data_IF_157890992368
#
_entry.id   IF_157890992368
#
_cell.length_a   1.000
_cell.length_b   1.000
_cell.length_c   1.000
_cell.angle_alpha   90.00
_cell.angle_beta   90.00
_cell.angle_gamma   90.00
#
_symmetry.space_group_name_H-M   'P 1'
#
loop_
_entity.id
_entity.type
_entity.pdbx_description
1 polymer ?
#
# COMPACT_ATOMS: atom_id res chain seq x y z
N UNK A 1 -15.13 -5.28 9.59
CA UNK A 1 -14.28 -5.15 8.90
C UNK A 1 -13.35 -6.16 9.02
N UNK A 2 -13.38 -7.34 8.15
CA UNK A 2 -12.58 -7.86 7.48
C UNK A 2 -10.98 -7.83 6.99
N UNK A 3 -10.19 -7.60 8.17
CA UNK A 3 -8.33 -7.80 7.68
C UNK A 3 -7.75 -8.92 6.87
N UNK A 4 -7.28 -8.92 6.25
CA UNK A 4 -6.73 -10.05 5.84
C UNK A 4 -5.68 -10.81 6.90
N UNK A 5 -5.56 -11.80 6.88
CA UNK A 5 -4.95 -12.60 8.09
C UNK A 5 -3.00 -12.57 7.79
N UNK A 6 -2.81 -12.32 6.37
CA UNK A 6 -1.47 -12.73 6.09
C UNK A 6 -1.09 -11.41 5.20
N UNK A 7 -0.58 -10.95 4.90
CA UNK A 7 0.34 -10.08 3.61
C UNK A 7 1.81 -10.49 3.29
N UNK A 8 2.16 -10.59 2.69
CA UNK A 8 3.66 -11.00 2.26
C UNK A 8 4.44 -9.61 2.90
N UNK A 9 5.56 -9.86 3.01
CA UNK A 9 7.00 -9.13 3.07
C UNK A 9 7.40 -8.98 1.94
N UNK A 10 7.74 -7.42 1.23
CA UNK A 10 7.78 -7.26 -0.09
C UNK A 10 6.60 -6.85 -0.90
N UNK A 11 5.79 -7.02 -0.42
CA UNK A 11 4.25 -6.90 -1.43
C UNK A 11 3.73 -5.42 -1.62
N UNK A 12 4.36 -4.94 -2.43
CA UNK A 12 3.24 -3.56 -2.73
C UNK A 12 1.75 -3.40 -2.75
N UNK A 13 1.43 -2.39 -1.85
CA UNK A 13 0.15 -2.28 -1.21
C UNK A 13 -0.04 -1.03 -1.46
N UNK A 14 -1.45 -0.48 -1.77
CA UNK A 14 -2.16 0.81 -1.00
C UNK A 14 -3.12 0.27 0.30
N UNK A 15 -2.58 1.13 1.57
CA UNK A 15 -3.54 1.31 2.72
C UNK A 15 -4.12 2.25 2.40
N UNK A 16 -5.78 2.20 2.90
CA UNK A 16 -6.43 3.45 3.58
C UNK A 16 -6.76 3.19 4.71
N UNK A 17 -6.25 4.98 5.67
CA UNK A 17 -6.08 4.83 7.13
C UNK A 17 -7.70 5.74 6.93
N UNK A 18 -8.65 5.60 8.51
CA UNK A 18 -8.89 6.79 9.12
C UNK A 18 -8.17 7.93 9.39
N UNK A 19 -8.34 9.29 9.27
CA UNK A 19 -7.81 10.24 9.72
C UNK A 19 -8.39 11.22 10.57
N UNK A 20 -9.76 10.38 11.10
CA UNK A 20 -10.53 11.57 12.13
C UNK A 20 -11.61 12.34 11.74
N UNK A 21 -12.28 13.10 11.83
CA UNK A 21 -13.66 13.64 11.74
C UNK A 21 -13.02 15.50 10.90
N UNK A 22 -13.21 15.79 9.79
CA UNK A 22 -13.51 17.18 9.99
C UNK A 22 -13.90 17.91 10.74
N UNK A 23 -13.49 19.04 11.15
CA UNK A 23 -13.79 19.92 12.16
C UNK A 23 -15.13 20.87 11.71
N UNK A 24 -14.30 21.30 10.37
CA UNK A 24 -15.56 22.07 9.49
C UNK A 24 -16.95 21.43 8.65
N UNK A 25 -16.36 20.44 8.45
CA UNK A 25 -17.91 19.52 7.77
C UNK A 25 -18.47 18.50 8.41
N UNK A 26 -17.64 18.12 9.60
CA UNK A 26 -18.07 17.05 10.16
C UNK A 26 -17.94 15.64 9.61
N UNK A 27 -17.04 15.53 8.58
CA UNK A 27 -17.21 13.92 7.75
C UNK A 27 -15.83 13.26 8.04
N UNK A 28 -15.66 12.15 8.18
CA UNK A 28 -14.28 11.65 8.37
C UNK A 28 -13.83 11.57 7.08
N UNK A 29 -12.44 11.71 7.39
CA UNK A 29 -11.54 11.75 7.00
C UNK A 29 -10.55 10.86 6.42
N UNK A 30 -9.83 10.56 5.47
CA UNK A 30 -9.33 9.44 4.89
C UNK A 30 -7.63 9.50 4.48
N UNK A 31 -6.71 8.77 4.54
CA UNK A 31 -5.11 9.18 4.38
C UNK A 31 -5.07 7.86 3.61
N UNK A 32 -4.15 8.08 1.94
CA UNK A 32 -3.89 6.82 1.28
C UNK A 32 -2.48 6.62 1.82
N UNK A 33 -1.71 5.96 1.99
CA UNK A 33 0.12 5.47 1.77
C UNK A 33 -0.06 4.33 0.72
N UNK A 34 0.81 4.17 -0.06
CA UNK A 34 1.49 3.57 -1.29
C UNK A 34 2.64 3.20 -0.92
N UNK A 35 3.06 1.51 -0.75
CA UNK A 35 4.93 1.02 -0.59
C UNK A 35 5.01 -0.24 -0.48
N UNK A 36 5.74 -0.61 0.71
CA UNK A 36 6.14 -2.48 0.42
C UNK A 36 5.93 -2.72 1.87
N UNK A 37 5.33 -3.72 2.08
CA UNK A 37 5.29 -4.34 3.40
C UNK A 37 6.37 -4.72 4.01
N UNK A 38 6.99 -4.27 5.23
CA UNK A 38 8.08 -5.19 6.20
C UNK A 38 7.62 -6.07 6.35
N UNK A 39 6.11 -6.04 7.39
CA UNK A 39 5.46 -6.85 8.08
C UNK A 39 4.24 -6.62 8.21
N UNK A 40 3.28 -7.64 8.32
CA UNK A 40 1.89 -7.67 8.81
C UNK A 40 1.51 -9.14 9.48
N UNK A 41 1.00 -8.81 11.23
CA UNK A 41 0.88 -9.27 11.77
C UNK A 41 -0.51 -9.66 12.24
N UNK A 42 -1.81 -8.81 11.91
CA UNK A 42 -2.98 -8.84 11.83
C UNK A 42 -3.44 -7.99 13.33
N UNK A 43 -2.30 -6.86 13.49
CA UNK A 43 -2.52 -5.88 14.98
C UNK A 43 -1.92 -4.84 14.46
N UNK A 44 -0.75 -5.00 13.54
CA UNK A 44 0.23 -3.47 12.76
C UNK A 44 0.53 -4.29 11.81
N UNK A 45 0.69 -3.08 10.82
CA UNK A 45 1.05 -3.27 9.47
C UNK A 45 2.42 -1.94 9.31
N UNK A 46 3.90 -2.79 9.33
CA UNK A 46 5.02 -1.82 8.96
C UNK A 46 5.17 -1.98 7.56
N UNK A 47 5.22 -0.60 6.90
CA UNK A 47 5.94 -0.82 5.66
C UNK A 47 6.97 0.39 5.31
N UNK A 48 7.58 0.50 3.80
CA UNK A 48 7.91 2.08 4.05
C UNK A 48 6.94 2.51 2.28
N UNK A 49 6.98 3.51 3.21
CA UNK A 49 6.00 4.15 1.99
C UNK A 49 6.77 4.56 0.60
N UNK A 50 6.35 4.70 -0.39
CA UNK A 50 7.34 5.05 -1.44
C UNK A 50 7.32 6.37 -1.53
N UNK A 51 8.47 7.05 -1.84
CA UNK A 51 8.85 8.36 -2.42
C UNK A 51 7.64 8.98 -3.56
N UNK A 52 7.64 10.12 -3.58
CA UNK A 52 7.00 10.70 -4.22
C UNK A 52 7.07 11.15 -5.83
N UNK A 53 6.77 10.62 -6.90
CA UNK A 53 7.20 10.72 -8.25
C UNK A 53 8.03 11.84 -8.47
N UNK A 54 7.26 13.17 -8.09
CA UNK A 54 8.00 14.02 -8.24
C UNK A 54 9.03 14.83 -7.11
N UNK A 55 9.69 14.13 -6.19
CA UNK A 55 10.20 14.18 -5.45
C UNK A 55 10.26 14.60 -4.01
N UNK A 56 8.63 15.45 -4.23
CA UNK A 56 8.24 16.03 -3.11
C UNK A 56 8.28 15.90 -1.79
N UNK A 57 7.96 14.05 -1.51
CA UNK A 57 8.22 13.73 -0.63
C UNK A 57 8.82 12.47 -0.46
N UNK A 58 9.73 11.80 0.66
CA UNK A 58 11.27 10.56 0.82
C UNK A 58 10.07 9.81 1.29
N UNK A 59 11.12 8.69 0.57
CA UNK A 59 10.28 7.69 1.74
C UNK A 59 9.90 7.43 2.78
N UNK A 60 9.15 6.62 3.59
CA UNK A 60 9.05 6.59 4.98
C UNK A 60 8.53 5.34 5.49
N UNK A 61 9.13 5.14 6.72
CA UNK A 61 9.01 4.13 7.39
C UNK A 61 7.60 4.27 7.95
N UNK A 62 6.63 3.50 7.89
CA UNK A 62 5.29 3.77 8.83
C UNK A 62 5.48 2.56 9.35
N UNK A 63 4.03 2.68 10.74
CA UNK A 63 3.80 1.85 11.48
C UNK A 63 2.37 2.37 11.71
N UNK A 64 1.51 1.68 11.36
CA UNK A 64 -0.36 1.72 11.90
C UNK A 64 -0.42 0.46 11.88
N UNK A 65 -1.58 1.08 12.95
CA UNK A 65 -2.45 -0.15 13.56
C UNK A 65 -3.46 -0.43 12.59
N UNK A 66 -4.27 -1.73 13.30
CA UNK A 66 -5.44 -2.18 12.69
C UNK A 66 -6.92 -1.63 12.85
N UNK A 67 -6.92 -1.15 13.31
CA UNK A 67 -7.98 -0.23 13.91
C UNK A 67 -7.93 1.03 13.01
N UNK A 68 -7.23 1.60 12.70
CA UNK A 68 -6.63 3.03 11.62
C UNK A 68 -6.76 2.38 10.54
N UNK A 69 -6.99 1.14 10.28
CA UNK A 69 -6.91 0.17 8.52
C UNK A 69 -8.47 0.36 8.06
N UNK A 70 -8.47 1.36 7.26
CA UNK A 70 -9.85 0.78 6.43
C UNK A 70 -9.98 0.04 5.62
N UNK A 71 -8.89 -0.03 4.47
CA UNK A 71 -8.67 -0.83 3.65
C UNK A 71 -7.02 -1.41 3.36
N UNK A 72 -7.05 -2.31 2.63
CA UNK A 72 -5.43 -2.81 1.87
C UNK A 72 -6.47 -3.03 -0.15
N UNK A 73 -5.12 -2.68 -0.27
CA UNK A 73 -5.74 -2.83 -2.01
C UNK A 73 -4.14 -3.33 -2.59
N UNK A 74 -3.68 -4.63 -3.15
CA UNK A 74 -2.64 -4.79 -3.73
C UNK A 74 -2.47 -4.21 -5.02
N UNK A 75 -0.87 -4.48 -5.21
CA UNK A 75 -0.87 -2.92 -6.25
C UNK A 75 0.21 -4.38 -7.12
N UNK A 76 -0.57 -4.40 -8.26
CA UNK A 76 0.32 -5.48 -9.36
C UNK A 76 1.57 -4.76 -9.59
N UNK A 77 2.63 -5.98 -9.89
CA UNK A 77 3.89 -5.29 -10.60
C UNK A 77 3.41 -5.19 -12.07
N UNK A 78 3.98 -4.15 -12.55
CA UNK A 78 4.02 -3.77 -14.24
C UNK A 78 4.47 -4.71 -15.12
N UNK A 79 3.84 -5.60 -15.42
CA UNK A 79 4.74 -6.88 -16.35
C UNK A 79 4.95 -5.80 -17.88
N UNK A 80 6.38 -5.98 -17.94
CA UNK A 80 6.83 -5.59 -19.07
C UNK A 80 6.28 -5.79 -20.46
N UNK A 81 5.99 -5.40 -21.52
CA UNK A 81 5.96 -6.03 -22.54
C UNK A 81 6.41 -6.75 -23.29
N UNK A 82 7.63 -7.40 -22.89
CA UNK A 82 8.68 -7.89 -23.85
C UNK A 82 9.21 -9.39 -23.94
N UNK A 83 8.13 -10.05 -23.03
CA UNK A 83 8.02 -11.13 -22.94
C UNK A 83 6.66 -11.64 -24.42
N UNK A 84 7.33 -11.43 -25.90
CA UNK A 84 6.81 -11.94 -26.83
C UNK A 84 7.66 -12.70 -27.58
N UNK A 85 7.57 -14.13 -27.18
CA UNK A 85 8.43 -15.18 -27.70
C UNK A 85 8.87 -14.98 -29.21
N UNK A 86 10.17 -14.82 -29.16
CA UNK A 86 10.88 -15.00 -30.19
C UNK A 86 11.06 -16.76 -30.36
N UNK A 87 10.51 -17.47 -30.78
CA UNK A 87 10.31 -18.66 -31.64
C UNK A 87 10.42 -18.37 -32.76
N UNK A 88 11.16 -17.97 -33.37
CA UNK A 88 11.81 -17.91 -34.74
C UNK A 88 12.31 -19.57 -34.80
N UNK A 89 11.51 -20.12 -35.64
CA UNK A 89 11.90 -21.51 -36.00
C UNK A 89 12.59 -21.21 -37.73
N UNK A 90 13.62 -21.48 -37.72
CA UNK A 90 14.19 -21.68 -39.44
C UNK A 90 15.33 -22.23 -39.54
#
# INVERSE_FOLDING_TARGET
>A
MHLPQHIPSGARIVVRTSAGIDAVTGRMTYRDAIGHVDSWNGMRLRMVRDPAANGSRPAERLDIAAEDIVAFKPVPERRHPRDRDTTSTS
#
